data_IF_456335688158
#
_entry.id   IF_456335688158
#
_cell.length_a   1.000
_cell.length_b   1.000
_cell.length_c   1.000
_cell.angle_alpha   90.00
_cell.angle_beta   90.00
_cell.angle_gamma   90.00
#
_symmetry.space_group_name_H-M   'P 1'
#
loop_
_entity.id
_entity.type
_entity.pdbx_description
1 polymer ?
#
# COMPACT_ATOMS: atom_id res chain seq x y z
N UNK A 1 16.71 -6.70 3.05
CA UNK A 1 16.15 -7.99 2.61
C UNK A 1 14.77 -8.21 2.91
N UNK A 2 14.40 -9.52 2.54
CA UNK A 2 12.78 -9.85 2.90
C UNK A 2 12.75 -10.22 3.89
N UNK A 3 13.33 -11.03 4.79
CA UNK A 3 13.65 -11.50 6.05
C UNK A 3 14.20 -10.27 6.90
N UNK A 4 14.49 -9.31 6.96
CA UNK A 4 14.71 -8.50 7.87
C UNK A 4 13.66 -7.99 8.34
N UNK A 5 13.58 -7.88 9.83
CA UNK A 5 12.47 -7.51 10.84
C UNK A 5 12.23 -5.94 10.87
N UNK A 6 11.01 -5.57 10.37
CA UNK A 6 10.81 -4.35 10.16
C UNK A 6 11.31 -2.92 11.38
N UNK A 7 11.38 -3.57 12.78
CA UNK A 7 11.39 -3.30 13.72
C UNK A 7 12.77 -2.77 13.74
N UNK A 8 13.50 -3.15 12.43
CA UNK A 8 15.01 -2.49 12.19
C UNK A 8 15.18 -1.27 11.83
N UNK A 9 14.48 -1.11 11.04
CA UNK A 9 14.00 -0.02 10.30
C UNK A 9 13.21 1.40 10.95
N UNK A 10 11.75 0.52 11.63
CA UNK A 10 10.40 0.97 12.61
C UNK A 10 10.90 1.30 14.23
N UNK A 11 11.81 1.38 14.64
CA UNK A 11 11.67 0.99 16.22
C UNK A 11 10.76 1.22 16.50
N UNK A 12 10.27 2.32 16.40
CA UNK A 12 8.68 2.30 16.55
C UNK A 12 7.34 1.11 16.96
N UNK A 13 7.73 0.77 16.19
CA UNK A 13 6.54 -0.52 15.79
C UNK A 13 6.82 -1.43 16.59
N UNK A 14 5.44 -1.76 16.93
CA UNK A 14 4.75 -2.33 18.51
C UNK A 14 3.50 -3.39 17.27
N UNK A 15 3.21 -4.58 17.90
CA UNK A 15 2.07 -4.85 17.82
C UNK A 15 1.68 -5.16 19.52
N UNK A 16 0.26 -5.80 20.18
CA UNK A 16 -0.09 -6.04 21.45
C UNK A 16 0.91 -7.29 21.46
N UNK A 17 1.50 -8.06 20.70
CA UNK A 17 2.50 -8.86 21.32
C UNK A 17 3.97 -8.60 21.06
N UNK A 18 4.71 -7.82 22.02
CA UNK A 18 6.33 -7.15 22.07
C UNK A 18 6.90 -8.06 21.52
N UNK A 19 6.86 -9.21 22.12
CA UNK A 19 8.27 -10.58 21.31
C UNK A 19 7.89 -10.70 19.45
N UNK A 20 6.34 -11.40 19.40
CA UNK A 20 6.38 -10.73 18.21
C UNK A 20 6.58 -9.64 17.21
N UNK A 21 6.08 -8.60 17.74
CA UNK A 21 6.51 -7.42 16.90
C UNK A 21 8.21 -7.25 16.82
N UNK A 22 9.57 -8.04 17.46
CA UNK A 22 10.37 -8.13 16.82
C UNK A 22 10.81 -9.01 16.11
N UNK A 23 9.46 -9.86 15.42
CA UNK A 23 9.82 -10.68 14.51
C UNK A 23 9.34 -10.58 13.41
N UNK A 24 8.59 -9.84 13.16
CA UNK A 24 7.45 -9.32 11.95
C UNK A 24 8.76 -9.02 11.14
N UNK A 25 8.74 -10.09 9.45
CA UNK A 25 9.53 -9.41 8.71
C UNK A 25 8.94 -8.52 7.64
N UNK A 26 9.73 -7.93 6.85
CA UNK A 26 9.39 -7.41 5.78
C UNK A 26 8.05 -8.19 4.48
N UNK A 27 8.90 -9.31 4.66
CA UNK A 27 8.24 -10.15 3.42
C UNK A 27 6.59 -10.60 4.56
N UNK A 28 6.16 -10.73 5.85
CA UNK A 28 5.47 -11.15 6.35
C UNK A 28 4.23 -9.66 6.28
N UNK A 29 4.97 -8.26 6.32
CA UNK A 29 3.97 -7.22 6.10
C UNK A 29 3.62 -7.28 4.92
N UNK A 30 4.34 -7.63 3.30
CA UNK A 30 3.89 -7.56 1.66
C UNK A 30 3.26 -9.15 1.84
N UNK A 31 2.92 -10.23 2.66
CA UNK A 31 2.30 -11.38 2.23
C UNK A 31 1.04 -10.86 3.20
N UNK A 32 0.59 -10.09 3.84
CA UNK A 32 -0.44 -9.84 4.62
C UNK A 32 -0.41 -11.39 6.13
N UNK A 33 1.01 -11.37 6.56
CA UNK A 33 1.08 -12.53 7.43
C UNK A 33 1.44 -11.69 9.01
N UNK A 34 1.03 -10.55 9.17
CA UNK A 34 1.67 -9.74 10.94
C UNK A 34 0.73 -10.09 11.44
N UNK A 35 0.02 -11.01 11.47
CA UNK A 35 -1.10 -11.67 12.45
C UNK A 35 -1.76 -10.95 13.11
N UNK A 36 -2.70 -10.49 12.14
CA UNK A 36 -3.49 -8.63 12.93
C UNK A 36 -4.86 -9.82 11.93
N UNK A 37 -6.06 -8.99 12.45
CA UNK A 37 -7.64 -9.66 11.64
C UNK A 37 -7.77 -8.85 10.67
N UNK A 38 -8.42 -9.38 9.39
CA UNK A 38 -8.42 -8.77 8.36
C UNK A 38 -9.19 -7.47 8.58
N UNK A 39 -8.84 -6.39 7.38
CA UNK A 39 -9.00 -4.99 7.85
C UNK A 39 -9.21 -4.15 8.78
N UNK A 40 -7.99 -4.82 9.86
CA UNK A 40 -7.85 -3.46 10.95
C UNK A 40 -8.21 -2.16 10.96
N UNK A 41 -8.43 -1.66 11.07
CA UNK A 41 -8.53 -0.07 11.27
C UNK A 41 -9.05 0.58 10.01
N UNK A 42 -9.99 -0.49 9.16
CA UNK A 42 -9.97 0.43 7.56
C UNK A 42 -11.22 1.28 7.76
N UNK A 43 -11.75 0.97 8.64
CA UNK A 43 -12.95 1.73 9.05
C UNK A 43 -12.76 2.99 9.78
N UNK A 44 -11.63 3.33 10.35
CA UNK A 44 -11.25 4.80 10.86
C UNK A 44 -10.52 5.20 9.99
N UNK A 45 -9.58 4.49 8.85
CA UNK A 45 -9.51 5.05 7.43
C UNK A 45 -10.28 5.62 7.02
N UNK A 46 -11.43 4.99 6.68
CA UNK A 46 -12.93 5.96 5.74
C UNK A 46 -13.25 6.61 6.66
N UNK A 47 -13.34 6.87 8.23
CA UNK A 47 -13.38 8.02 8.86
C UNK A 47 -12.70 9.15 8.31
N UNK A 48 -11.92 9.22 7.95
CA UNK A 48 -10.42 10.37 8.07
C UNK A 48 -9.43 10.37 9.07
N UNK A 49 -9.19 9.34 9.79
CA UNK A 49 -8.55 8.95 10.80
C UNK A 49 -6.82 8.47 10.01
N UNK A 50 -5.77 10.14 10.19
CA UNK A 50 -4.61 10.05 9.92
C UNK A 50 -4.19 8.51 10.22
N UNK A 51 -3.38 8.67 8.76
CA UNK A 51 -2.61 7.26 9.12
C UNK A 51 -1.66 6.69 9.92
N UNK A 52 -0.87 7.80 10.35
CA UNK A 52 0.11 7.76 11.00
C UNK A 52 -0.62 7.60 12.69
N UNK A 53 -1.72 7.75 12.66
CA UNK A 53 -2.04 7.48 14.53
C UNK A 53 -2.48 6.05 14.22
N UNK A 54 -3.48 5.67 13.08
CA UNK A 54 -3.47 4.45 12.61
C UNK A 54 -2.35 3.20 12.98
N UNK A 55 -1.41 3.16 12.46
CA UNK A 55 -0.17 2.68 12.15
C UNK A 55 0.34 2.35 13.48
N UNK A 56 0.23 3.29 14.57
CA UNK A 56 0.52 3.31 15.93
C UNK A 56 -0.55 2.77 16.87
N UNK A 57 -1.48 2.81 16.46
CA UNK A 57 -2.87 2.02 16.66
C UNK A 57 -2.84 0.46 16.91
N UNK A 58 -1.79 -0.09 16.06
CA UNK A 58 -1.36 -1.77 15.76
C UNK A 58 -0.83 -2.19 16.74
N UNK A 59 -0.14 -1.26 18.04
CA UNK A 59 -0.08 -1.80 19.56
C UNK A 59 -1.19 -2.16 19.92
N UNK A 60 -2.31 -1.61 19.86
CA UNK A 60 -3.54 -2.41 20.97
C UNK A 60 -4.51 -3.18 19.90
N UNK A 61 -4.24 -3.60 18.89
CA UNK A 61 -4.84 -4.61 17.71
C UNK A 61 -5.27 -5.40 18.71
N UNK A 62 -5.56 -6.21 18.75
CA UNK A 62 -6.00 -8.05 18.53
C UNK A 62 -5.22 -8.63 17.66
N UNK A 63 -4.46 -9.58 18.22
CA UNK A 63 -4.01 -10.46 16.95
C UNK A 63 -5.30 -11.61 16.39
N UNK A 64 -5.07 -12.14 15.75
CA UNK A 64 -6.18 -13.07 15.35
C UNK A 64 -5.11 -14.62 14.98
N UNK A 65 -3.61 -14.49 15.06
CA UNK A 65 -2.77 -15.46 15.61
C UNK A 65 -1.53 -15.46 15.37
N UNK A 66 -0.23 -15.66 15.65
CA UNK A 66 1.10 -15.25 15.85
C UNK A 66 1.57 -14.76 14.18
N UNK A 67 2.41 -13.64 14.25
CA UNK A 67 2.94 -13.21 13.26
C UNK A 67 3.26 -14.37 12.55
N UNK A 68 3.29 -14.52 11.46
CA UNK A 68 3.61 -14.84 10.00
C UNK A 68 3.21 -17.01 10.09
N UNK A 69 1.74 -16.98 10.66
CA UNK A 69 1.41 -18.54 11.05
C UNK A 69 0.22 -17.73 10.52
N UNK A 70 -0.75 -16.85 9.94
CA UNK A 70 -1.93 -16.90 9.33
C UNK A 70 -2.15 -15.77 8.43
N UNK A 71 -2.83 -15.78 7.30
CA UNK A 71 -2.96 -14.38 6.51
C UNK A 71 -3.78 -13.85 6.82
N UNK A 72 -4.10 -12.08 6.92
CA UNK A 72 -5.40 -11.00 6.94
C UNK A 72 -4.59 -10.02 6.44
N UNK A 73 -6.10 -9.60 5.40
CA UNK A 73 -5.84 -9.12 4.35
C UNK A 73 -5.22 -7.42 5.40
N UNK A 74 -4.29 -6.32 5.24
CA UNK A 74 -4.15 -5.31 5.88
C UNK A 74 -3.61 -4.13 5.09
N UNK A 75 -4.71 -3.21 5.07
CA UNK A 75 -4.29 -1.88 4.48
C UNK A 75 -3.12 -1.48 5.35
N UNK A 76 -3.49 -0.93 7.03
CA UNK A 76 -2.70 -0.38 7.52
C UNK A 76 -1.51 -0.70 7.61
N UNK A 77 -1.20 -1.92 7.82
CA UNK A 77 0.16 -2.69 8.12
C UNK A 77 0.23 -2.65 7.00
N UNK A 78 -0.30 -3.02 5.86
CA UNK A 78 0.61 -3.06 4.25
C UNK A 78 1.25 -1.80 4.49
N UNK A 79 0.70 -1.02 4.32
CA UNK A 79 1.19 1.05 4.30
C UNK A 79 2.39 0.80 5.15
N UNK A 80 2.91 0.46 6.30
CA UNK A 80 4.27 0.28 6.92
C UNK A 80 5.78 0.25 5.91
N UNK A 81 5.06 -0.34 4.26
CA UNK A 81 6.25 -0.09 3.36
C UNK A 81 7.05 0.73 3.44
N UNK A 82 6.08 2.00 3.12
CA UNK A 82 5.86 3.21 2.74
C UNK A 82 7.01 3.74 3.89
N UNK A 83 6.65 3.67 5.10
CA UNK A 83 7.43 4.22 6.28
C UNK A 83 9.18 3.68 6.06
N UNK A 84 8.87 1.99 5.45
CA UNK A 84 9.81 1.16 5.42
C UNK A 84 10.91 2.45 4.42
N UNK A 85 10.18 2.61 3.13
CA UNK A 85 11.45 3.01 2.14
C UNK A 85 11.91 4.35 2.73
N UNK A 86 11.15 4.78 3.26
CA UNK A 86 11.26 6.40 3.62
C UNK A 86 12.30 6.38 4.55
N UNK A 87 12.64 5.61 5.52
CA UNK A 87 13.44 5.13 6.62
C UNK A 87 14.62 4.98 6.04
N UNK A 88 14.56 4.24 4.51
CA UNK A 88 15.99 3.66 4.01
C UNK A 88 16.30 4.63 3.10
N UNK A 89 15.76 5.30 2.16
CA UNK A 89 15.83 6.09 1.47
C UNK A 89 15.98 7.88 1.68
N UNK A 90 15.20 8.41 2.57
CA UNK A 90 15.02 9.68 3.16
C UNK A 90 13.49 10.39 2.05
N UNK A 91 13.40 9.17 1.10
CA UNK A 91 12.17 9.65 0.03
C UNK A 91 10.40 9.47 0.01
N UNK A 92 9.62 9.98 0.06
CA UNK A 92 8.85 9.29 -0.22
C UNK A 92 8.24 7.72 -1.66
N UNK A 93 7.25 6.80 -0.77
CA UNK A 93 6.86 5.29 -1.55
C UNK A 93 6.50 6.23 -3.04
N UNK A 94 5.62 6.90 -3.32
CA UNK A 94 5.38 7.49 -4.35
C UNK A 94 5.91 8.03 -5.28
N UNK A 95 6.91 8.90 -4.49
CA UNK A 95 8.34 9.51 -5.72
C UNK A 95 9.20 8.02 -6.30
N UNK A 96 9.49 7.22 -5.00
CA UNK A 96 10.23 5.77 -5.32
C UNK A 96 9.86 5.23 -6.58
N UNK A 97 8.60 5.16 -6.83
CA UNK A 97 7.17 3.89 -7.59
C UNK A 97 7.60 4.90 -9.13
N UNK A 98 7.45 6.36 -8.84
CA UNK A 98 7.87 6.89 -9.72
C UNK A 98 8.58 7.05 -10.59
N UNK A 99 10.22 7.31 -9.59
CA UNK A 99 11.47 7.28 -10.60
C UNK A 99 12.00 5.59 -10.93
N UNK A 100 11.38 4.71 -10.26
CA UNK A 100 12.08 3.36 -10.29
C UNK A 100 11.02 2.77 -11.12
N UNK A 101 10.39 2.68 -11.25
CA UNK A 101 8.84 2.17 -11.82
C UNK A 101 8.41 2.91 -12.91
N UNK A 102 7.35 4.02 -12.78
CA UNK A 102 6.57 4.58 -13.97
C UNK A 102 7.14 5.10 -15.04
N UNK A 103 8.70 5.35 -14.47
CA UNK A 103 9.39 6.49 -15.43
C UNK A 103 10.29 5.73 -16.28
N UNK A 104 11.04 4.82 -16.08
CA UNK A 104 11.61 3.69 -16.05
C UNK A 104 10.77 2.98 -17.36
N UNK A 105 9.94 2.44 -16.96
CA UNK A 105 8.74 1.52 -18.16
C UNK A 105 7.97 2.26 -19.04
N UNK A 106 8.08 3.75 -18.86
CA UNK A 106 7.07 5.31 -19.98
C UNK A 106 5.65 4.82 -19.30
N UNK A 107 5.15 4.30 -18.59
CA UNK A 107 3.99 4.84 -17.61
C UNK A 107 3.34 5.94 -17.51
N UNK A 108 3.49 6.85 -19.01
CA UNK A 108 2.60 8.47 -18.32
C UNK A 108 1.84 8.71 -18.46
N UNK A 109 0.70 7.88 -18.09
CA UNK A 109 -0.54 8.25 -17.26
C UNK A 109 -0.80 7.83 -15.97
N UNK A 110 0.12 7.17 -15.50
CA UNK A 110 0.24 6.41 -13.86
C UNK A 110 0.36 7.62 -12.77
N UNK A 111 0.04 7.53 -12.07
CA UNK A 111 -0.04 9.01 -11.15
C UNK A 111 -0.90 8.45 -9.46
N UNK A 112 0.09 8.92 -8.81
CA UNK A 112 -0.48 8.88 -7.57
C UNK A 112 -1.44 10.12 -6.65
N UNK A 113 -2.36 9.68 -6.01
CA UNK A 113 -3.70 10.37 -4.98
C UNK A 113 -4.73 10.84 -5.86
N UNK A 114 -5.79 11.35 -5.15
CA UNK A 114 -6.74 11.66 -6.10
C UNK A 114 -6.88 12.63 -6.63
N UNK A 115 -6.27 14.06 -6.50
CA UNK A 115 -6.15 15.04 -7.32
C UNK A 115 -5.17 14.95 -8.94
N UNK A 116 -4.41 14.15 -8.37
CA UNK A 116 -4.02 13.45 -10.06
C UNK A 116 -5.00 13.00 -10.55
N UNK A 117 -5.84 12.45 -10.27
CA UNK A 117 -6.64 11.35 -11.24
C UNK A 117 -7.77 12.58 -11.20
N UNK A 118 -8.52 13.36 -10.65
CA UNK A 118 -9.18 14.24 -10.73
C UNK A 118 -8.85 15.35 -12.05
N UNK A 119 -7.70 15.88 -11.88
CA UNK A 119 -7.01 16.65 -13.15
C UNK A 119 -6.91 16.55 -14.98
N UNK A 120 -7.34 15.05 -14.40
CA UNK A 120 -7.26 14.24 -15.84
C UNK A 120 -8.67 14.21 -16.84
N UNK A 121 -8.91 14.95 -17.36
CA UNK A 121 -10.13 14.90 -18.07
C UNK A 121 -10.93 13.66 -18.65
N UNK A 122 -10.26 12.40 -18.91
CA UNK A 122 -10.29 11.00 -18.99
C UNK A 122 -10.00 10.14 -18.11
N UNK A 123 -11.02 9.97 -16.63
CA UNK A 123 -11.01 8.91 -15.97
C UNK A 123 -12.04 8.30 -15.68
N UNK A 124 -11.78 7.12 -15.02
CA UNK A 124 -13.55 6.19 -14.63
C UNK A 124 -14.01 6.89 -13.29
N UNK A 125 -15.15 7.44 -13.44
CA UNK A 125 -16.06 7.60 -12.10
C UNK A 125 -15.94 6.64 -11.55
N UNK A 126 -16.38 6.11 -9.96
CA UNK A 126 -16.82 5.66 -9.33
C UNK A 126 -18.34 5.91 -9.18
N UNK A 127 -19.30 4.83 -9.16
CA UNK A 127 -20.49 4.72 -9.02
C UNK A 127 -21.00 3.98 -7.96
N UNK A 128 -21.99 4.87 -7.48
CA UNK A 128 -22.63 3.95 -6.28
C UNK A 128 -24.36 3.78 -6.80
N UNK A 129 -25.06 2.64 -6.67
CA UNK A 129 -26.16 2.69 -6.78
C UNK A 129 -27.21 2.60 -5.58
N UNK A 130 -27.91 4.10 -6.13
CA UNK A 130 -28.83 4.17 -4.67
C UNK A 130 -30.13 3.78 -4.80
N UNK A 131 -30.42 3.26 -5.05
CA UNK A 131 -31.82 2.16 -5.17
C UNK A 131 -32.88 2.31 -6.33
N UNK A 132 -32.08 2.72 -7.29
CA UNK A 132 -33.19 2.83 -8.58
C UNK A 132 -32.09 3.35 -9.99
N UNK A 133 -30.92 3.94 -9.50
CA UNK A 133 -30.11 4.02 -10.75
C UNK A 133 -28.77 4.21 -10.30
N UNK A 134 -27.86 4.08 -11.15
CA UNK A 134 -26.29 4.24 -11.11
C UNK A 134 -25.35 5.64 -10.92
N UNK A 135 -25.18 6.06 -9.57
CA UNK A 135 -24.75 7.49 -10.00
C UNK A 135 -23.62 7.83 -9.48
N UNK A 136 -22.78 8.50 -10.84
CA UNK A 136 -21.34 8.77 -10.40
C UNK A 136 -21.14 9.33 -8.48
N UNK A 137 -19.93 9.35 -8.39
CA UNK A 137 -19.28 10.32 -7.41
C UNK A 137 -17.89 10.56 -8.09
N UNK A 138 -17.60 11.47 -6.81
CA UNK A 138 -16.53 12.09 -6.53
C UNK A 138 -15.51 10.88 -5.70
N UNK A 139 -14.20 11.08 -6.19
CA UNK A 139 -13.35 9.74 -5.12
C UNK A 139 -12.98 10.64 -3.99
N UNK A 140 -13.21 10.00 -3.21
CA UNK A 140 -13.09 10.46 -1.42
C UNK A 140 -11.46 10.36 -1.54
N UNK A 141 -10.85 10.50 -0.69
CA UNK A 141 -9.32 10.58 -0.08
C UNK A 141 -8.66 9.74 0.71
N UNK A 142 -9.36 9.23 1.41
CA UNK A 142 -9.03 8.17 2.82
C UNK A 142 -8.02 7.32 2.06
N UNK A 143 -8.21 6.22 0.89
CA UNK A 143 -7.50 5.60 1.01
C UNK A 143 -5.69 6.03 0.24
N UNK A 144 -6.16 6.96 -0.38
CA UNK A 144 -5.13 8.00 -0.94
C UNK A 144 -4.05 8.26 -0.05
N UNK A 145 -4.48 8.43 1.35
CA UNK A 145 -3.38 8.12 2.30
C UNK A 145 -2.71 7.22 2.74
N UNK A 146 -3.00 5.64 2.02
CA UNK A 146 -1.99 4.63 2.55
C UNK A 146 -1.12 4.48 0.90
N UNK A 147 -0.54 5.32 0.38
CA UNK A 147 -0.16 4.83 -1.43
C UNK A 147 0.82 3.37 -1.49
N UNK A 148 0.94 3.10 -0.37
CA UNK A 148 1.71 1.45 -0.72
C UNK A 148 0.54 0.12 -0.72
N UNK A 149 -0.72 0.58 0.16
CA UNK A 149 -2.14 -0.29 -0.19
C UNK A 149 -2.70 0.04 -1.44
N UNK A 150 -2.86 1.53 -1.59
CA UNK A 150 -3.82 2.49 -2.89
C UNK A 150 -3.35 3.24 -3.03
N UNK A 151 -3.80 3.97 -4.56
CA UNK A 151 -3.56 5.18 -4.95
C UNK A 151 -2.75 5.07 -5.99
N UNK A 152 -2.84 4.51 -6.77
CA UNK A 152 -2.29 4.64 -7.92
C UNK A 152 -3.53 4.55 -8.70
N UNK A 153 -3.44 5.33 -9.77
CA UNK A 153 -3.98 5.59 -10.89
C UNK A 153 -3.15 5.02 -12.09
N UNK A 154 -3.91 4.31 -13.24
CA UNK A 154 -3.31 3.68 -14.17
C UNK A 154 -4.42 3.76 -15.28
N UNK A 155 -3.97 4.22 -16.61
CA UNK A 155 -4.68 3.48 -17.57
C UNK A 155 -4.14 1.95 -18.30
N UNK A 156 -5.11 1.42 -19.05
CA UNK A 156 -4.63 0.51 -19.72
C UNK A 156 -3.38 0.18 -20.51
N UNK A 157 -2.88 1.20 -20.72
CA UNK A 157 -1.83 0.99 -21.85
C UNK A 157 -0.37 0.99 -20.55
N UNK A 158 -0.39 2.27 -19.52
CA UNK A 158 0.49 1.55 -18.38
C UNK A 158 0.72 0.10 -17.80
N UNK A 159 -0.64 0.01 -17.46
CA UNK A 159 -1.07 -1.67 -17.34
C UNK A 159 -0.32 -3.06 -17.61
N UNK A 160 -0.55 -2.39 -19.03
CA UNK A 160 0.03 -3.36 -19.97
C UNK A 160 1.75 -3.06 -20.26
N UNK A 161 2.42 -2.08 -19.78
CA UNK A 161 3.77 -2.17 -19.82
C UNK A 161 4.10 -2.27 -18.27
N UNK A 162 3.56 -2.58 -17.30
CA UNK A 162 3.84 -3.31 -16.19
C UNK A 162 3.68 -4.73 -16.21
N UNK A 163 2.51 -4.93 -17.25
CA UNK A 163 2.43 -6.58 -16.41
C UNK A 163 3.51 -7.48 -18.09
N UNK A 164 3.61 -6.54 -19.24
CA UNK A 164 5.27 -7.04 -19.69
C UNK A 164 6.39 -7.04 -18.81
N UNK A 165 6.52 -6.17 -17.68
CA UNK A 165 7.43 -5.94 -16.39
C UNK A 165 7.72 -7.62 -15.96
N UNK A 166 6.18 -7.62 -15.37
CA UNK A 166 6.40 -8.34 -14.73
C UNK A 166 6.44 -10.02 -15.91
N UNK A 167 5.96 -10.16 -17.08
CA UNK A 167 6.44 -11.09 -17.45
C UNK A 167 7.98 -11.05 -17.84
N UNK A 168 8.88 -10.22 -17.33
CA UNK A 168 10.16 -10.12 -17.46
C UNK A 168 10.67 -9.91 -19.07
N UNK A 169 10.33 -9.02 -20.07
CA UNK A 169 10.82 -8.30 -20.64
C UNK A 169 11.28 -6.75 -20.32
N UNK A 170 11.35 -6.37 -19.04
CA UNK A 170 12.12 -5.28 -18.66
C UNK A 170 12.87 -5.57 -17.30
N UNK A 171 13.77 -6.66 -17.48
CA UNK A 171 14.86 -7.15 -16.13
C UNK A 171 15.83 -5.69 -16.05
N UNK A 172 15.61 -4.51 -16.88
CA UNK A 172 16.57 -3.55 -16.37
C UNK A 172 15.63 -2.56 -15.12
N UNK A 173 14.21 -3.05 -14.72
CA UNK A 173 13.50 -2.02 -13.73
C UNK A 173 12.69 -3.29 -12.53
N UNK A 174 12.63 -4.29 -13.19
CA UNK A 174 12.08 -6.04 -12.44
C UNK A 174 12.63 -7.07 -12.75
N UNK A 175 14.03 -7.34 -11.90
CA UNK A 175 14.78 -8.41 -12.04
C UNK A 175 14.33 -9.49 -12.27
N UNK A 176 14.89 -10.54 -12.53
CA UNK A 176 14.43 -11.73 -12.77
C UNK A 176 14.29 -12.85 -11.38
N UNK A 177 15.19 -12.29 -10.65
CA UNK A 177 15.55 -12.69 -9.18
C UNK A 177 14.72 -11.95 -7.81
N UNK A 178 13.43 -11.31 -8.31
CA UNK A 178 12.64 -10.45 -7.56
C UNK A 178 11.17 -11.57 -6.89
#
# INVERSE_FOLDING_TARGET
>A
GWDTPISTQLPEFKLRDYQGSQRVTVSDVLSHQVGLGKNTYDRDLESNIPYPLLAERLSNAPLACTPSECYGYQNIAFSLIGDIVFAVTGDFYSHQVETKIFSPLGMKGATFGRDALMANTNWARPHVYNGKQWVARTPNENYYHVPPAAGVNANIHDMALWLNAQLGHRQDVLSANL
#
